data_IF_818882294114
#
_entry.id   IF_818882294114
#
_cell.length_a   1.000
_cell.length_b   1.000
_cell.length_c   1.000
_cell.angle_alpha   90.00
_cell.angle_beta   90.00
_cell.angle_gamma   90.00
#
_symmetry.space_group_name_H-M   'P 1'
#
loop_
_entity.id
_entity.type
_entity.pdbx_description
1 polymer ?
#
# COMPACT_ATOMS: atom_id res chain seq x y z
N UNK A 1 -3.96 17.67 -3.25
CA UNK A 1 -3.59 18.00 -2.41
C UNK A 1 -3.04 16.51 -1.65
N UNK A 2 -3.44 15.24 -1.98
CA UNK A 2 -2.21 14.17 -1.31
C UNK A 2 -1.05 14.00 -2.38
N UNK A 3 -1.33 14.18 -3.93
CA UNK A 3 -0.57 13.87 -5.01
C UNK A 3 0.43 15.07 -4.91
N UNK A 4 0.05 16.48 -4.70
CA UNK A 4 1.18 17.51 -4.26
C UNK A 4 2.29 17.31 -3.17
N UNK A 5 1.51 16.81 -2.22
CA UNK A 5 2.46 16.35 -0.85
C UNK A 5 3.61 15.30 -1.14
N UNK A 6 3.21 14.74 -2.33
CA UNK A 6 3.87 13.49 -2.46
C UNK A 6 4.46 13.60 -3.25
N UNK A 7 4.70 14.37 -4.26
CA UNK A 7 5.38 14.95 -5.49
C UNK A 7 6.47 16.46 -4.84
N UNK A 8 6.15 17.28 -4.06
CA UNK A 8 6.88 17.87 -3.34
C UNK A 8 7.65 16.91 -2.23
N UNK A 9 7.48 16.10 -1.71
CA UNK A 9 8.20 15.27 -0.76
C UNK A 9 9.37 14.35 -1.98
N UNK A 10 8.68 14.08 -3.12
CA UNK A 10 9.80 13.44 -3.76
C UNK A 10 10.81 14.40 -4.57
N UNK A 11 10.64 15.60 -4.73
CA UNK A 11 11.38 16.81 -5.50
C UNK A 11 12.61 17.00 -4.27
N UNK A 12 12.38 17.08 -2.91
CA UNK A 12 13.47 17.40 -1.63
C UNK A 12 14.02 16.10 -1.56
N UNK A 13 13.98 14.71 -2.68
CA UNK A 13 14.68 13.63 -2.22
C UNK A 13 15.56 13.42 -3.69
N UNK A 14 15.10 14.13 -4.38
CA UNK A 14 15.16 13.72 -5.89
C UNK A 14 17.07 13.61 -6.21
N UNK A 15 17.71 14.52 -6.02
CA UNK A 15 18.85 14.43 -5.82
C UNK A 15 19.89 13.56 -5.13
N UNK A 16 20.33 12.14 -5.36
CA UNK A 16 20.63 11.26 -4.58
C UNK A 16 19.87 10.24 -4.13
N UNK A 17 18.78 10.32 -5.06
CA UNK A 17 17.67 9.07 -5.07
C UNK A 17 18.22 8.38 -6.70
N UNK A 18 18.19 7.01 -6.19
CA UNK A 18 18.20 6.44 -7.36
C UNK A 18 16.66 5.86 -7.79
N UNK A 19 15.52 6.80 -7.13
CA UNK A 19 14.51 6.12 -7.68
C UNK A 19 13.37 6.41 -5.90
N UNK A 20 12.25 6.09 -6.09
CA UNK A 20 11.21 6.31 -4.83
C UNK A 20 10.08 4.97 -4.64
N UNK A 21 10.13 4.44 -3.33
CA UNK A 21 9.06 3.38 -3.18
C UNK A 21 8.35 4.48 -1.72
N UNK A 22 6.53 3.97 -2.82
CA UNK A 22 5.56 4.63 -2.12
C UNK A 22 4.97 3.46 -1.42
N UNK A 23 4.56 3.43 -0.52
CA UNK A 23 3.96 2.89 0.59
C UNK A 23 2.27 3.44 0.78
N UNK A 24 1.28 2.72 0.58
CA UNK A 24 0.24 2.96 0.92
C UNK A 24 -0.77 3.61 -0.43
N UNK A 25 -0.39 3.81 -1.04
CA UNK A 25 -0.65 4.89 -2.63
C UNK A 25 -0.35 3.94 -3.93
N UNK A 26 -1.03 4.10 -4.93
CA UNK A 26 -2.44 4.57 -4.94
C UNK A 26 -3.09 3.55 -4.07
N UNK A 27 -4.55 4.26 -3.54
CA UNK A 27 -5.52 3.82 -3.03
C UNK A 27 -6.91 3.03 -4.04
N UNK A 28 -6.58 3.77 -5.60
CA UNK A 28 -7.70 3.77 -6.42
C UNK A 28 -6.96 4.05 -7.23
N UNK A 29 -7.83 2.98 -8.64
CA UNK A 29 -6.88 3.29 -10.16
C UNK A 29 -6.87 4.88 -10.37
N UNK A 30 -8.05 5.67 -10.73
CA UNK A 30 -7.94 6.89 -10.54
C UNK A 30 -6.46 7.64 -10.11
N UNK A 31 -6.45 7.05 -9.06
CA UNK A 31 -5.17 8.12 -8.63
C UNK A 31 -3.75 7.46 -8.61
N UNK A 32 -3.30 6.48 -9.21
CA UNK A 32 -2.56 5.73 -9.96
C UNK A 32 -2.73 6.38 -11.58
N UNK A 33 -3.32 6.39 -11.78
CA UNK A 33 -3.46 7.20 -13.47
C UNK A 33 -2.51 8.96 -13.06
N UNK A 34 -3.61 9.50 -12.16
CA UNK A 34 -3.51 10.68 -11.71
C UNK A 34 -1.63 11.14 -11.66
N UNK A 35 -1.36 9.85 -11.11
CA UNK A 35 0.11 9.89 -10.39
C UNK A 35 1.41 9.72 -11.45
N UNK A 36 0.67 9.09 -12.97
CA UNK A 36 1.27 8.69 -13.45
C UNK A 36 1.57 9.50 -14.53
N UNK A 37 0.46 10.54 -14.62
CA UNK A 37 0.39 11.72 -15.45
C UNK A 37 1.17 13.10 -14.73
N UNK A 38 1.04 12.83 -13.82
CA UNK A 38 1.56 14.47 -13.11
C UNK A 38 2.48 14.94 -12.60
N UNK A 39 3.51 13.12 -12.20
CA UNK A 39 4.62 12.80 -11.64
C UNK A 39 5.20 12.01 -12.23
N UNK A 40 5.49 10.63 -12.37
CA UNK A 40 6.02 10.02 -13.09
C UNK A 40 5.56 8.19 -13.41
N UNK A 41 6.09 8.02 -14.35
CA UNK A 41 5.66 6.38 -14.75
C UNK A 41 5.30 5.60 -13.70
N UNK A 42 4.90 4.32 -13.02
CA UNK A 42 5.24 3.57 -12.31
C UNK A 42 5.90 2.46 -12.94
N UNK A 43 7.03 2.31 -12.34
CA UNK A 43 8.14 1.10 -12.77
C UNK A 43 7.55 -0.40 -12.31
N UNK A 44 7.56 -0.59 -11.10
CA UNK A 44 6.52 -1.71 -10.76
C UNK A 44 5.83 -1.85 -9.02
N UNK A 45 4.83 -2.82 -9.10
CA UNK A 45 4.60 -2.50 -8.11
C UNK A 45 4.62 -4.30 -7.03
N UNK A 46 5.33 -4.07 -6.01
CA UNK A 46 5.23 -5.23 -5.10
C UNK A 46 3.43 -5.46 -3.95
N UNK A 47 2.95 -6.73 -4.41
CA UNK A 47 2.04 -6.67 -3.71
C UNK A 47 1.75 -8.14 -2.78
N UNK A 48 1.92 -7.43 -1.41
CA UNK A 48 2.01 -8.56 -0.72
C UNK A 48 0.43 -9.29 -0.57
N UNK A 49 0.19 -10.53 -0.76
CA UNK A 49 -1.27 -11.15 -0.58
C UNK A 49 -1.52 -11.42 0.81
N UNK A 50 -1.99 -11.59 1.71
CA UNK A 50 -2.29 -12.30 2.82
C UNK A 50 -4.01 -12.06 3.22
N UNK A 51 -4.44 -13.68 3.61
CA UNK A 51 -5.75 -13.53 4.19
C UNK A 51 -6.24 -12.55 4.96
N UNK A 52 -7.58 -12.18 4.76
CA UNK A 52 -7.96 -11.44 5.91
C UNK A 52 -7.81 -11.65 7.02
N UNK A 53 -8.34 -13.29 7.04
CA UNK A 53 -8.37 -13.87 9.01
C UNK A 53 -6.50 -13.32 9.37
N UNK A 54 -5.69 -13.59 8.34
CA UNK A 54 -4.51 -12.81 9.07
C UNK A 54 -3.98 -11.63 9.63
N UNK A 55 -4.82 -10.83 8.82
CA UNK A 55 -5.08 -9.52 8.68
C UNK A 55 -5.33 -9.04 9.75
N UNK A 56 -6.46 -9.45 10.00
CA UNK A 56 -7.35 -9.26 11.18
C UNK A 56 -6.92 -9.47 12.27
N UNK A 57 -6.28 -10.58 12.85
CA UNK A 57 -5.25 -11.34 13.63
C UNK A 57 -4.35 -10.13 14.14
N UNK A 58 -3.08 -9.81 12.74
CA UNK A 58 -2.21 -9.05 13.21
C UNK A 58 -2.68 -7.51 14.11
N UNK A 59 -3.59 -7.45 12.99
CA UNK A 59 -4.37 -5.68 13.23
C UNK A 59 -4.41 -5.75 14.58
N UNK A 60 -5.23 -7.00 15.03
CA UNK A 60 -6.16 -6.92 16.46
C UNK A 60 -4.97 -7.24 17.28
N UNK A 61 -3.69 -7.64 17.52
CA UNK A 61 -2.85 -8.01 17.63
C UNK A 61 -1.37 -6.34 17.94
N UNK A 62 -1.73 -5.80 17.10
CA UNK A 62 -1.01 -4.33 17.07
C UNK A 62 -1.78 -3.73 17.94
N UNK A 63 -2.88 -3.86 18.02
CA UNK A 63 -4.02 -2.85 18.76
C UNK A 63 -3.76 -2.87 20.22
N UNK A 64 -3.45 -4.08 20.91
CA UNK A 64 -2.68 -4.43 21.97
C UNK A 64 -1.92 -3.62 22.25
N UNK A 65 -0.69 -3.25 21.87
CA UNK A 65 0.14 -2.80 21.79
C UNK A 65 0.89 -1.21 21.85
N UNK A 66 0.25 -0.75 20.67
CA UNK A 66 0.41 0.37 19.54
C UNK A 66 -0.80 1.42 19.94
N UNK A 67 -1.08 1.47 21.14
CA UNK A 67 -2.40 2.36 21.31
C UNK A 67 -3.16 3.02 20.32
N UNK A 68 -3.16 2.23 19.04
CA UNK A 68 -3.81 2.79 17.63
C UNK A 68 -5.32 2.43 18.26
N UNK A 69 -6.21 3.67 18.24
CA UNK A 69 -7.96 3.38 18.29
C UNK A 69 -8.42 2.84 17.09
N UNK A 70 -7.98 3.20 16.20
CA UNK A 70 -8.63 2.36 14.44
C UNK A 70 -8.05 1.22 14.40
N UNK A 71 -7.26 0.30 15.44
CA UNK A 71 -7.55 -1.15 15.22
C UNK A 71 -8.17 -1.82 15.91
N UNK A 72 -9.43 -1.87 15.75
CA UNK A 72 -10.69 -2.76 16.56
C UNK A 72 -11.58 -3.05 15.63
N UNK A 73 -11.92 -4.14 16.01
CA UNK A 73 -12.47 -5.05 14.70
C UNK A 73 -13.50 -4.34 14.09
N UNK A 74 -14.70 -3.55 14.40
CA UNK A 74 -15.31 -2.68 13.72
C UNK A 74 -14.35 -1.96 12.58
N UNK A 75 -13.51 -1.16 12.48
CA UNK A 75 -12.99 -0.54 12.08
C UNK A 75 -11.79 -1.09 11.19
N UNK A 76 -11.51 -2.40 11.44
CA UNK A 76 -10.70 -3.12 10.53
C UNK A 76 -11.54 -3.84 9.15
N UNK A 77 -12.91 -4.14 10.08
CA UNK A 77 -13.74 -4.28 8.61
C UNK A 77 -13.77 -3.85 7.62
N UNK A 78 -14.27 -2.58 8.02
CA UNK A 78 -14.18 -1.40 7.23
C UNK A 78 -13.29 -1.02 6.31
N UNK A 79 -11.88 -1.01 7.06
CA UNK A 79 -10.77 -1.22 6.01
C UNK A 79 -11.04 -2.32 5.36
N UNK A 80 -10.71 -3.67 5.24
CA UNK A 80 -10.55 -4.96 4.67
C UNK A 80 -11.62 -4.59 3.14
N UNK A 81 -13.10 -3.93 3.61
CA UNK A 81 -14.16 -3.77 2.76
C UNK A 81 -13.23 -2.76 1.48
N UNK A 82 -13.26 -1.45 2.25
CA UNK A 82 -12.38 -0.54 1.47
C UNK A 82 -11.53 -0.67 0.56
N UNK A 83 -10.73 -1.68 1.18
CA UNK A 83 -9.45 -2.24 0.59
C UNK A 83 -9.96 -3.04 -0.71
N UNK A 84 -10.55 -4.00 -0.78
CA UNK A 84 -11.34 -5.35 -1.70
C UNK A 84 -12.04 -4.47 -2.60
N UNK A 85 -12.87 -3.18 -2.38
CA UNK A 85 -13.60 -2.26 -3.08
C UNK A 85 -12.96 -1.50 -3.56
N UNK A 86 -12.03 -0.94 -3.41
CA UNK A 86 -11.11 0.13 -3.91
C UNK A 86 -9.77 0.16 -4.61
N UNK A 87 -9.17 -0.38 -3.67
CA UNK A 87 -7.58 -0.80 -3.88
C UNK A 87 -7.23 -2.05 -4.38
N UNK A 88 -8.25 -3.51 -4.61
CA UNK A 88 -7.84 -4.47 -5.28
C UNK A 88 -8.03 -4.29 -6.67
N UNK A 89 -8.84 -3.34 -7.58
CA UNK A 89 -8.80 -3.25 -8.75
C UNK A 89 -7.70 -2.65 -9.16
N UNK A 90 -6.69 -1.86 -8.34
CA UNK A 90 -5.20 -1.19 -8.82
C UNK A 90 -4.43 -2.40 -8.84
N UNK A 91 -4.30 -3.51 -8.15
CA UNK A 91 -3.69 -4.57 -8.53
C UNK A 91 -4.35 -5.02 -10.31
N UNK A 92 -5.21 -5.15 -10.40
CA UNK A 92 -5.65 -6.16 -11.78
C UNK A 92 -5.43 -4.67 -12.89
N UNK A 93 -5.25 -3.59 -12.62
CA UNK A 93 -5.03 -2.22 -13.38
C UNK A 93 -3.71 -2.28 -14.05
N UNK A 94 -3.02 -2.82 -12.95
CA UNK A 94 -1.52 -2.66 -13.31
C UNK A 94 -0.77 -4.21 -13.20
N UNK A 95 -1.52 -5.35 -13.58
CA UNK A 95 -1.10 -6.38 -13.57
C UNK A 95 0.13 -6.91 -13.95
N UNK A 96 0.32 -6.40 -15.29
CA UNK A 96 1.80 -6.36 -16.17
C UNK A 96 3.18 -5.62 -15.02
N UNK A 97 2.91 -4.80 -14.28
CA UNK A 97 4.03 -3.87 -13.49
C UNK A 97 4.09 -4.98 -11.84
N UNK A 98 2.63 -5.89 -11.85
CA UNK A 98 2.48 -6.12 -10.47
C UNK A 98 3.50 -7.73 -10.02
N UNK A 99 4.40 -7.58 -9.66
CA UNK A 99 4.65 -8.72 -8.28
C UNK A 99 3.87 -9.31 -7.12
N UNK A 100 3.01 -10.26 -7.02
CA UNK A 100 2.50 -11.23 -5.98
C UNK A 100 3.71 -11.38 -5.17
N UNK A 101 3.67 -11.27 -3.41
CA UNK A 101 4.79 -12.24 -2.72
C UNK A 101 3.50 -12.67 -2.04
N UNK A 102 3.38 -14.15 -2.03
CA UNK A 102 2.93 -15.05 -0.95
C UNK A 102 3.30 -15.18 0.35
N UNK A 103 2.00 -15.21 0.96
CA UNK A 103 2.29 -15.75 2.73
C UNK A 103 4.17 -16.59 2.76
N UNK A 104 4.25 -17.21 2.15
CA UNK A 104 5.60 -18.26 2.74
C UNK A 104 6.90 -17.63 2.69
N UNK A 105 6.70 -16.01 2.16
CA UNK A 105 7.94 -15.66 3.00
C UNK A 105 8.09 -14.82 4.39
N UNK A 106 8.60 -15.56 5.12
CA UNK A 106 8.78 -14.79 6.65
C UNK A 106 9.59 -13.63 6.63
N UNK A 107 9.36 -12.47 6.01
CA UNK A 107 10.14 -11.80 6.43
C UNK A 107 9.70 -11.23 7.94
N UNK A 108 11.08 -11.15 8.43
CA UNK A 108 10.94 -11.15 9.84
C UNK A 108 10.68 -9.55 9.64
N UNK A 109 9.72 -8.59 10.08
CA UNK A 109 8.63 -7.46 10.80
C UNK A 109 7.89 -7.42 10.53
N UNK A 110 7.59 -6.24 11.83
CA UNK A 110 6.05 -6.49 12.29
C UNK A 110 4.66 -6.45 11.61
N UNK A 111 3.42 -6.56 11.72
CA UNK A 111 2.81 -7.27 11.14
C UNK A 111 1.85 -5.96 10.32
N UNK A 112 2.22 -6.16 8.97
CA UNK A 112 0.95 -5.11 8.16
C UNK A 112 0.50 -5.62 7.15
N UNK A 113 -0.33 -5.25 7.49
CA UNK A 113 -1.11 -4.69 5.82
C UNK A 113 -1.01 -5.08 5.21
N UNK A 114 -1.72 -5.53 3.87
CA UNK A 114 -1.62 -5.66 2.33
C UNK A 114 -0.93 -4.57 1.86
N UNK A 115 0.58 -4.95 1.77
CA UNK A 115 1.58 -3.61 1.69
C UNK A 115 1.44 -3.45 0.05
N UNK A 116 1.14 -2.43 -0.99
CA UNK A 116 1.68 -2.09 -1.90
C UNK A 116 2.61 -1.28 -2.14
N UNK A 117 3.79 -1.56 -3.05
CA UNK A 117 4.55 -0.88 -2.93
C UNK A 117 4.94 -0.62 -4.82
N UNK A 118 4.51 1.03 -5.16
CA UNK A 118 4.80 1.45 -6.12
C UNK A 118 6.09 1.99 -6.31
N UNK A 119 7.05 1.34 -7.19
CA UNK A 119 8.42 2.04 -7.94
C UNK A 119 8.23 2.96 -8.82
N UNK A 120 9.15 3.72 -8.19
CA UNK A 120 9.12 4.88 -9.81
C UNK A 120 10.68 4.91 -9.80
#
# INVERSE_FOLDING_TARGET
>A
MVLDLLGEAMLKKLSGSKGFLIDGYPREVAQGQEFEKEIAPCAHILYFEVSDETMTQRLLKRGETSGRVDDNVETIKKRLDTFHKHSEPVIAAYASKCSKVGQHYQIFHPPYIKIRIFFI
#
